data_IF_330508640055
#
_entry.id   IF_330508640055
#
_cell.length_a   1.000
_cell.length_b   1.000
_cell.length_c   1.000
_cell.angle_alpha   90.00
_cell.angle_beta   90.00
_cell.angle_gamma   90.00
#
_symmetry.space_group_name_H-M   'P 1'
#
loop_
_entity.id
_entity.type
_entity.pdbx_description
1 polymer ?
#
# COMPACT_ATOMS: atom_id res chain seq x y z
N UNK A 1 19.72 -9.79 -13.89
CA UNK A 1 18.66 -8.43 -13.90
C UNK A 1 17.62 -8.58 -13.61
N UNK A 2 17.61 -8.25 -12.48
CA UNK A 2 15.78 -8.72 -11.73
C UNK A 2 15.02 -7.55 -12.36
N UNK A 3 13.98 -8.31 -13.05
CA UNK A 3 13.26 -7.05 -14.23
C UNK A 3 12.34 -6.44 -12.92
N UNK A 4 12.80 -5.19 -12.79
CA UNK A 4 11.74 -4.53 -11.91
C UNK A 4 10.03 -4.53 -12.48
N UNK A 5 9.62 -5.44 -11.56
CA UNK A 5 8.03 -5.47 -11.41
C UNK A 5 7.09 -4.47 -10.89
N UNK A 6 7.12 -3.28 -11.82
CA UNK A 6 6.20 -1.77 -11.13
C UNK A 6 5.11 -2.46 -11.64
N UNK A 7 4.16 -1.99 -10.25
CA UNK A 7 2.73 -2.37 -10.57
C UNK A 7 1.92 -1.87 -11.90
N UNK A 8 1.42 -2.17 -12.78
CA UNK A 8 0.46 -1.86 -14.10
C UNK A 8 -0.69 -0.85 -13.54
N UNK A 9 -0.98 0.23 -14.50
CA UNK A 9 -2.44 0.90 -14.37
C UNK A 9 -3.36 0.18 -14.40
N UNK A 10 -4.27 -0.32 -13.66
CA UNK A 10 -5.48 -1.03 -13.81
C UNK A 10 -6.52 -0.11 -14.92
N UNK A 11 -6.19 0.59 -15.71
CA UNK A 11 -6.79 1.42 -16.70
C UNK A 11 -6.14 1.49 -17.98
N UNK A 12 -4.82 1.98 -18.23
CA UNK A 12 -4.11 1.86 -19.38
C UNK A 12 -2.95 0.71 -19.43
N UNK A 13 -3.09 -0.18 -18.67
CA UNK A 13 -2.04 -1.06 -18.13
C UNK A 13 -0.43 -0.79 -18.61
N UNK A 14 -0.08 0.89 -18.81
CA UNK A 14 1.56 1.13 -18.23
C UNK A 14 1.73 1.00 -17.56
N UNK A 15 3.24 0.92 -16.96
CA UNK A 15 3.55 0.27 -15.85
C UNK A 15 3.91 1.97 -14.86
N UNK A 16 3.73 1.77 -13.44
CA UNK A 16 4.19 3.05 -12.58
C UNK A 16 5.25 3.53 -12.72
N UNK A 17 5.52 4.87 -12.79
CA UNK A 17 6.55 5.77 -12.88
C UNK A 17 6.98 6.51 -11.79
N UNK A 18 5.68 6.83 -11.03
CA UNK A 18 6.12 6.97 -9.41
C UNK A 18 4.82 6.45 -8.21
N UNK A 19 5.75 7.07 -7.58
CA UNK A 19 4.59 6.58 -6.10
C UNK A 19 5.02 7.86 -5.12
N UNK A 20 3.77 7.65 -4.82
CA UNK A 20 3.58 9.12 -3.24
C UNK A 20 2.82 8.56 -2.43
N UNK A 21 3.34 8.90 -1.08
CA UNK A 21 2.86 9.14 0.35
C UNK A 21 2.22 7.80 1.01
N UNK A 22 2.61 6.64 2.04
CA UNK A 22 2.46 6.13 2.54
C UNK A 22 1.42 6.70 3.28
N UNK A 23 -0.12 6.10 3.32
CA UNK A 23 -1.02 6.07 4.43
C UNK A 23 -1.50 4.85 5.14
N UNK A 24 -1.60 5.13 6.33
CA UNK A 24 -1.72 4.02 7.81
C UNK A 24 -3.40 4.34 7.69
N UNK A 25 -4.16 3.50 8.28
CA UNK A 25 -5.30 3.27 8.79
C UNK A 25 -5.10 3.33 10.29
N UNK A 26 -5.61 3.67 11.32
CA UNK A 26 -5.10 3.25 12.65
C UNK A 26 -6.48 3.12 13.44
N UNK A 27 -6.73 1.21 13.20
CA UNK A 27 -7.84 0.59 13.66
C UNK A 27 -7.55 -0.80 14.49
N UNK A 28 -6.47 -1.17 14.48
CA UNK A 28 -5.95 -3.04 15.04
C UNK A 28 -4.52 -2.75 15.23
N UNK A 29 -3.75 -2.98 16.15
CA UNK A 29 -2.58 -3.30 16.10
C UNK A 29 -2.74 -4.03 17.54
N UNK A 30 -1.99 -4.97 17.83
CA UNK A 30 -1.24 -6.26 18.91
C UNK A 30 -0.59 -6.50 18.81
N UNK A 31 0.16 -6.54 20.52
CA UNK A 31 1.65 -6.97 20.31
C UNK A 31 1.59 -8.48 21.36
N UNK A 32 2.00 -9.12 21.54
CA UNK A 32 2.56 -10.30 22.24
C UNK A 32 3.51 -10.84 22.14
N UNK A 33 3.89 -11.20 23.41
CA UNK A 33 5.41 -12.57 23.67
C UNK A 33 5.03 -13.67 23.58
N UNK A 34 5.86 -15.07 22.28
CA UNK A 34 5.48 -16.03 22.36
C UNK A 34 6.54 -16.97 23.82
N UNK A 35 6.32 -18.23 23.59
CA UNK A 35 7.03 -18.88 24.31
C UNK A 35 8.88 -19.40 24.28
N UNK A 36 9.09 -18.29 23.13
CA UNK A 36 10.44 -18.44 23.34
C UNK A 36 10.75 -17.12 23.38
N UNK A 37 10.03 -16.47 24.15
CA UNK A 37 10.34 -14.80 24.39
C UNK A 37 10.92 -13.77 23.41
N UNK A 38 10.21 -14.18 22.16
CA UNK A 38 10.13 -13.18 20.99
C UNK A 38 8.65 -12.50 21.36
N UNK A 39 9.17 -11.18 20.59
CA UNK A 39 8.12 -9.90 20.51
C UNK A 39 7.22 -10.34 19.12
N UNK A 40 5.87 -10.41 18.97
CA UNK A 40 5.32 -10.16 17.55
C UNK A 40 4.31 -9.24 17.74
N UNK A 41 4.46 -8.93 16.86
CA UNK A 41 3.39 -7.10 16.07
C UNK A 41 2.56 -7.66 15.07
N UNK A 42 1.49 -7.65 15.68
CA UNK A 42 0.34 -7.90 14.83
C UNK A 42 -0.58 -6.46 14.06
N UNK A 43 0.14 -6.03 12.79
CA UNK A 43 -0.37 -4.90 12.56
C UNK A 43 -1.32 -5.37 11.51
N UNK A 44 -2.79 -5.42 11.69
CA UNK A 44 -3.58 -5.27 10.74
C UNK A 44 -4.48 -4.07 9.97
N UNK A 45 -3.65 -2.80 10.42
CA UNK A 45 -3.75 -2.13 9.62
C UNK A 45 -3.88 -1.81 8.05
N UNK A 46 -4.60 -1.29 7.49
CA UNK A 46 -4.64 -1.01 6.11
C UNK A 46 -3.41 0.03 5.41
N UNK A 47 -2.20 -0.75 5.02
CA UNK A 47 -1.50 0.34 4.80
C UNK A 47 -1.16 0.59 3.34
N UNK A 48 -1.49 1.68 2.86
CA UNK A 48 -1.82 2.23 1.41
C UNK A 48 -0.91 2.80 0.62
N UNK A 49 -0.79 3.21 -0.48
CA UNK A 49 0.20 3.93 -1.51
C UNK A 49 -0.42 3.83 -2.52
N UNK A 50 -0.06 5.48 -3.12
CA UNK A 50 -0.53 5.86 -4.35
C UNK A 50 0.40 6.03 -5.52
N UNK A 51 -0.02 5.46 -6.68
CA UNK A 51 0.81 5.06 -7.74
C UNK A 51 0.24 5.81 -9.42
N UNK A 52 1.56 6.23 -9.77
CA UNK A 52 1.06 6.65 -11.09
C UNK A 52 1.94 5.99 -12.09
N UNK A 53 0.97 6.10 -13.16
CA UNK A 53 1.46 5.93 -14.43
C UNK A 53 1.97 7.26 -15.61
N UNK A 54 2.43 7.16 -17.08
CA UNK A 54 2.55 7.94 -17.88
C UNK A 54 1.12 8.99 -18.16
N UNK A 55 -0.19 8.37 -18.24
CA UNK A 55 -0.80 8.60 -18.72
C UNK A 55 -1.44 9.57 -17.53
N UNK A 56 -0.96 9.62 -16.13
CA UNK A 56 -1.61 10.41 -15.31
C UNK A 56 -2.50 9.74 -14.66
N UNK A 57 -2.91 8.63 -14.94
CA UNK A 57 -3.34 7.48 -14.09
C UNK A 57 -3.56 7.66 -12.45
N UNK A 58 -4.17 7.76 -11.60
CA UNK A 58 -3.73 7.00 -10.23
C UNK A 58 -4.23 6.41 -9.39
N UNK A 59 -3.64 5.55 -8.65
CA UNK A 59 -4.66 4.18 -7.98
C UNK A 59 -3.77 3.83 -7.05
N UNK A 60 -4.41 3.22 -5.80
CA UNK A 60 -4.21 2.55 -4.55
C UNK A 60 -3.51 1.37 -4.74
N UNK A 61 -2.89 0.82 -4.06
CA UNK A 61 -2.35 -0.50 -3.83
C UNK A 61 -2.22 -0.26 -2.10
N UNK A 62 -2.64 -1.36 -1.43
CA UNK A 62 -2.63 -1.70 -0.18
C UNK A 62 -1.49 -3.18 0.55
N UNK A 63 -0.57 -2.70 0.93
CA UNK A 63 0.38 -3.91 1.19
C UNK A 63 -0.12 -4.28 2.41
N UNK A 64 -0.37 -6.04 2.41
CA UNK A 64 -0.65 -7.30 2.72
C UNK A 64 0.97 -7.10 4.17
N UNK A 65 0.14 -7.14 5.21
CA UNK A 65 1.19 -6.96 6.47
C UNK A 65 1.47 -8.29 6.70
N UNK A 66 2.25 -8.72 7.62
CA UNK A 66 2.94 -9.49 7.79
C UNK A 66 3.83 -10.01 9.18
N UNK A 67 4.00 -10.83 10.09
CA UNK A 67 5.00 -10.66 11.27
C UNK A 67 6.25 -11.08 10.70
N UNK A 68 7.18 -10.17 11.28
CA UNK A 68 8.53 -10.05 10.46
C UNK A 68 9.11 -10.98 11.70
N UNK A 69 8.65 -11.27 12.97
CA UNK A 69 9.27 -12.56 13.64
C UNK A 69 9.34 -13.66 12.63
N UNK A 70 10.55 -14.48 13.01
CA UNK A 70 11.26 -15.75 12.02
C UNK A 70 10.14 -17.00 12.78
N UNK A 71 9.69 -17.94 11.71
CA UNK A 71 8.76 -18.60 12.13
C UNK A 71 7.64 -18.06 12.35
N UNK A 72 7.00 -17.34 12.41
CA UNK A 72 5.50 -16.65 12.48
C UNK A 72 5.10 -16.59 11.25
N UNK A 73 3.85 -17.22 11.15
CA UNK A 73 2.74 -17.82 9.96
C UNK A 73 1.87 -16.40 9.58
N UNK A 74 1.52 -15.59 10.66
CA UNK A 74 0.51 -14.31 10.63
C UNK A 74 0.51 -13.61 9.70
N UNK A 75 -0.42 -13.54 8.58
CA UNK A 75 -0.79 -12.67 7.69
C UNK A 75 -2.25 -12.07 8.15
N UNK A 76 -1.99 -10.59 7.72
CA UNK A 76 -3.04 -9.49 7.92
C UNK A 76 -4.49 -10.04 6.83
N UNK A 77 -5.01 -9.38 7.15
CA UNK A 77 -6.60 -8.98 6.11
C UNK A 77 -6.07 -8.95 4.50
N UNK A 78 -6.82 -9.51 3.84
CA UNK A 78 -6.42 -9.97 2.52
C UNK A 78 -7.22 -8.11 1.97
N UNK A 79 -7.94 -7.88 2.53
CA UNK A 79 -8.53 -6.65 2.16
C UNK A 79 -9.04 -5.76 2.98
N UNK A 80 -8.68 -4.00 2.73
CA UNK A 80 -9.18 -2.95 3.14
C UNK A 80 -10.35 -2.99 3.59
N UNK A 81 -11.29 -2.11 4.40
CA UNK A 81 -12.10 -1.66 4.84
C UNK A 81 -12.60 -0.30 3.85
N UNK A 82 -11.36 0.77 3.28
CA UNK A 82 -11.75 1.65 2.86
C UNK A 82 -11.48 1.76 1.44
N UNK A 83 -11.31 0.81 0.33
CA UNK A 83 -11.31 0.73 -0.87
C UNK A 83 -11.78 -0.61 -0.93
N UNK A 84 -12.06 -0.95 -2.39
CA UNK A 84 -13.00 -2.47 -3.01
C UNK A 84 -11.40 -3.43 -3.63
N UNK A 85 -10.37 -3.44 -3.17
CA UNK A 85 -8.81 -3.73 -3.53
C UNK A 85 -8.00 -5.02 -2.50
N UNK A 86 -8.09 -6.18 -3.49
CA UNK A 86 -6.90 -6.95 -2.65
C UNK A 86 -5.96 -6.18 -2.07
N UNK A 87 -5.40 -6.45 -1.09
CA UNK A 87 -3.85 -6.12 -0.62
C UNK A 87 -2.65 -6.97 -1.46
N UNK A 88 -1.46 -6.74 -2.08
CA UNK A 88 -0.46 -6.84 -2.51
C UNK A 88 0.33 -7.37 -1.24
N UNK A 89 1.01 -8.22 -1.40
CA UNK A 89 2.06 -9.07 -0.29
C UNK A 89 3.17 -8.30 -0.69
N UNK A 90 3.46 -7.14 -1.59
CA UNK A 90 4.86 -6.55 -1.71
C UNK A 90 4.35 -5.44 -2.71
N UNK A 91 4.84 -3.78 -2.40
CA UNK A 91 4.65 -2.65 -3.10
C UNK A 91 6.13 -3.08 -4.10
N UNK A 92 6.70 -3.96 -4.33
CA UNK A 92 8.01 -3.93 -5.08
C UNK A 92 9.25 -3.63 -4.90
N UNK A 93 10.41 -4.17 -5.07
CA UNK A 93 11.76 -3.85 -5.40
C UNK A 93 11.63 -3.20 -6.89
N UNK A 94 10.43 -2.32 -7.31
CA UNK A 94 10.64 -2.18 -8.51
C UNK A 94 11.18 -0.66 -8.87
N UNK A 95 12.04 -0.07 -8.69
CA UNK A 95 12.86 0.74 -8.67
C UNK A 95 11.87 1.97 -8.94
N UNK A 96 10.59 2.08 -8.49
CA UNK A 96 10.10 3.47 -8.73
C UNK A 96 10.14 4.33 -7.80
N UNK A 97 10.44 5.55 -8.27
CA UNK A 97 10.50 6.88 -7.25
C UNK A 97 9.57 6.67 -6.16
N UNK A 98 9.94 7.03 -4.92
CA UNK A 98 8.72 8.04 -4.43
C UNK A 98 8.92 9.62 -4.56
N UNK A 99 7.92 9.72 -4.53
CA UNK A 99 7.26 11.75 -5.06
C UNK A 99 6.92 11.99 -3.86
N UNK A 100 7.13 12.94 -3.41
CA UNK A 100 6.74 13.84 -2.31
C UNK A 100 6.01 14.78 -3.38
N UNK A 101 5.07 14.58 -3.54
CA UNK A 101 3.83 15.46 -4.39
C UNK A 101 2.59 15.79 -3.31
N UNK A 102 2.27 16.57 -2.77
CA UNK A 102 0.83 16.87 -1.93
C UNK A 102 0.14 16.84 -2.52
N UNK A 103 -0.24 17.59 -3.92
CA UNK A 103 -1.49 16.92 -4.45
C UNK A 103 -1.78 15.96 -4.92
N UNK A 104 -1.24 15.37 -5.41
CA UNK A 104 -1.65 13.58 -5.84
C UNK A 104 -1.32 12.77 -4.65
N UNK A 105 -1.12 13.62 -3.47
CA UNK A 105 -1.23 12.46 -2.21
C UNK A 105 -2.58 13.10 -1.24
N UNK A 106 -3.34 13.67 -1.87
CA UNK A 106 -4.77 13.85 -0.67
C UNK A 106 -5.72 13.45 -1.82
N UNK A 107 -5.85 12.66 -2.89
CA UNK A 107 -6.61 12.58 -4.29
C UNK A 107 -7.29 11.31 -3.46
N UNK A 108 -7.93 10.96 -2.05
CA UNK A 108 -9.08 10.28 -1.71
C UNK A 108 -9.70 11.88 -1.18
N UNK A 109 -11.26 11.10 -2.33
CA UNK A 109 -12.46 12.00 -2.18
C UNK A 109 -12.37 13.48 -1.22
N UNK A 110 -11.85 14.62 -1.70
CA UNK A 110 -12.56 15.95 -2.46
C UNK A 110 -12.12 16.23 -3.78
N UNK A 111 -13.65 15.56 -4.26
CA UNK A 111 -13.84 16.19 -5.53
C UNK A 111 -14.77 17.68 -4.84
N UNK A 112 -14.20 18.85 -4.67
CA UNK A 112 -15.08 19.94 -5.15
C UNK A 112 -15.09 20.43 -6.43
N UNK A 113 -17.10 19.94 -6.24
CA UNK A 113 -17.76 20.12 -7.94
C UNK A 113 -17.33 21.56 -7.77
N UNK A 114 -16.23 22.10 -8.89
CA UNK A 114 -16.63 23.94 -9.31
C UNK A 114 -17.81 23.69 -9.73
N UNK A 115 -19.11 24.30 -9.07
CA UNK A 115 -20.20 24.84 -9.70
C UNK A 115 -19.95 25.75 -10.69
N UNK A 116 -20.50 25.57 -11.86
CA UNK A 116 -20.92 27.28 -12.84
C UNK A 116 -21.87 27.94 -11.97
#
# INVERSE_FOLDING_TARGET
MMMSKAPLCPTCKEPAIARYGIMETLVGYSSFTDDDGNVHEHDDNCLKQNFACSNDHVWTLSKRRRCKTDGCNWLGKEECFCHERKKVDSFCDDGVPLILNHDRMCQGEWRVSKGG
#
